data_IF_696295128778
#
_entry.id   IF_696295128778
#
_cell.length_a   1.000
_cell.length_b   1.000
_cell.length_c   1.000
_cell.angle_alpha   90.00
_cell.angle_beta   90.00
_cell.angle_gamma   90.00
#
_symmetry.space_group_name_H-M   'P 1'
#
loop_
_entity.id
_entity.type
_entity.pdbx_description
1 polymer ?
#
# COMPACT_ATOMS: atom_id res chain seq x y z
N UNK A 1 16.30 48.21 -45.84
CA UNK A 1 16.91 47.02 -44.82
C UNK A 1 15.57 46.87 -44.19
N UNK A 2 14.87 45.62 -44.18
CA UNK A 2 13.94 45.37 -43.06
C UNK A 2 14.40 44.49 -41.89
N UNK A 3 14.05 44.84 -40.79
CA UNK A 3 14.29 44.33 -39.44
C UNK A 3 13.69 43.06 -39.28
N UNK A 4 13.72 41.87 -39.53
CA UNK A 4 12.93 40.80 -38.75
C UNK A 4 12.67 40.89 -37.57
N UNK A 5 11.30 40.90 -36.89
CA UNK A 5 11.44 40.37 -35.52
C UNK A 5 11.53 39.15 -35.39
N UNK A 6 12.03 37.90 -34.25
CA UNK A 6 11.78 36.86 -33.96
C UNK A 6 10.34 36.38 -33.68
N UNK A 7 9.79 35.13 -34.58
CA UNK A 7 8.59 34.91 -34.57
C UNK A 7 8.03 34.49 -33.03
N UNK A 8 7.12 34.53 -32.23
CA UNK A 8 6.03 34.31 -31.48
C UNK A 8 6.19 32.75 -31.80
N UNK A 9 6.57 32.04 -31.00
CA UNK A 9 5.37 30.42 -30.93
C UNK A 9 4.85 30.57 -30.55
N UNK A 10 3.34 29.93 -31.34
CA UNK A 10 2.70 30.18 -31.64
C UNK A 10 2.30 28.82 -30.17
N UNK A 11 1.41 29.13 -29.39
CA UNK A 11 1.05 28.39 -28.15
C UNK A 11 -0.01 27.62 -28.56
N UNK A 12 -0.62 26.65 -29.56
CA UNK A 12 -0.97 25.64 -29.74
C UNK A 12 -2.00 25.52 -29.07
N UNK A 13 -2.82 26.32 -28.16
CA UNK A 13 -3.81 26.22 -27.10
C UNK A 13 -5.06 24.93 -28.05
N UNK A 14 -4.87 23.33 -27.95
CA UNK A 14 -5.29 22.49 -28.18
C UNK A 14 -6.81 22.19 -26.99
N UNK A 15 -7.93 22.67 -27.63
CA UNK A 15 -9.18 22.43 -27.00
C UNK A 15 -9.33 21.06 -25.89
N UNK A 16 -9.12 21.29 -24.42
CA UNK A 16 -9.42 19.68 -23.63
C UNK A 16 -10.55 19.70 -23.43
N UNK A 17 -10.52 18.19 -24.43
CA UNK A 17 -11.71 17.82 -24.07
C UNK A 17 -11.87 17.22 -22.73
N UNK A 18 -13.19 17.63 -21.96
CA UNK A 18 -13.65 17.15 -20.98
C UNK A 18 -14.14 15.76 -21.40
N UNK A 19 -14.06 14.67 -20.01
CA UNK A 19 -14.41 13.47 -20.18
C UNK A 19 -15.75 13.05 -19.51
N UNK A 20 -16.32 14.46 -19.60
CA UNK A 20 -17.58 14.22 -19.37
C UNK A 20 -18.71 13.17 -19.77
N UNK A 21 -18.60 13.18 -21.10
CA UNK A 21 -19.67 12.41 -22.18
C UNK A 21 -18.94 11.26 -22.57
N UNK A 22 -19.72 9.97 -23.08
CA UNK A 22 -19.26 9.01 -23.78
C UNK A 22 -19.66 10.06 -25.48
N UNK A 23 -18.33 9.60 -25.91
CA UNK A 23 -17.96 10.40 -27.06
C UNK A 23 -19.41 9.61 -28.34
N UNK A 24 -19.95 10.15 -28.51
CA UNK A 24 -21.00 9.75 -30.26
C UNK A 24 -19.82 9.83 -31.38
N UNK A 25 -19.39 8.83 -31.05
CA UNK A 25 -17.93 8.33 -32.22
C UNK A 25 -17.62 6.37 -32.00
N UNK A 26 -18.53 5.63 -32.45
CA UNK A 26 -17.86 4.43 -33.17
C UNK A 26 -18.18 3.53 -31.71
N UNK A 27 -17.83 2.18 -31.64
CA UNK A 27 -17.63 0.80 -31.05
C UNK A 27 -16.48 1.50 -30.07
N UNK A 28 -16.27 1.41 -28.83
CA UNK A 28 -15.63 1.41 -27.95
C UNK A 28 -14.37 0.71 -27.93
N UNK A 29 -13.31 1.17 -28.31
CA UNK A 29 -11.83 0.44 -28.64
C UNK A 29 -11.34 -0.05 -27.46
N UNK A 30 -11.61 0.66 -26.31
CA UNK A 30 -11.65 -0.51 -24.85
C UNK A 30 -11.38 -1.83 -25.01
N UNK A 31 -10.45 -2.44 -24.45
CA UNK A 31 -10.86 -3.68 -24.41
C UNK A 31 -11.70 -3.97 -22.69
N UNK A 32 -13.01 -5.20 -22.85
CA UNK A 32 -13.32 -5.72 -21.75
C UNK A 32 -12.74 -6.24 -20.64
N UNK A 33 -13.64 -5.63 -19.62
CA UNK A 33 -12.51 -6.18 -18.10
C UNK A 33 -14.12 -7.09 -17.68
N UNK A 34 -13.19 -8.68 -17.20
CA UNK A 34 -14.26 -9.20 -16.75
C UNK A 34 -13.79 -9.64 -15.67
N UNK A 35 -13.87 -8.73 -14.64
CA UNK A 35 -12.94 -8.92 -12.82
C UNK A 35 -12.92 -10.13 -12.57
N UNK A 36 -11.97 -10.86 -12.04
CA UNK A 36 -12.34 -12.41 -11.18
C UNK A 36 -12.11 -13.33 -12.21
N UNK A 37 -12.37 -12.76 -13.76
CA UNK A 37 -11.38 -14.65 -14.82
C UNK A 37 -10.41 -14.86 -14.09
N UNK A 38 -10.38 -16.00 -14.46
CA UNK A 38 -8.61 -17.11 -14.02
C UNK A 38 -8.12 -16.98 -14.98
N UNK A 39 -8.82 -16.61 -16.42
CA UNK A 39 -7.90 -16.60 -17.19
C UNK A 39 -7.44 -15.15 -18.22
N UNK A 40 -5.88 -14.92 -17.97
CA UNK A 40 -5.83 -13.28 -17.90
C UNK A 40 -6.62 -12.83 -19.37
N UNK A 41 -6.96 -13.80 -20.46
CA UNK A 41 -7.54 -13.20 -21.88
C UNK A 41 -9.01 -13.24 -21.78
N UNK A 42 -9.58 -14.02 -20.87
CA UNK A 42 -11.07 -13.54 -20.48
C UNK A 42 -10.93 -12.52 -19.81
N UNK A 43 -10.38 -12.12 -18.36
CA UNK A 43 -10.22 -10.89 -17.41
C UNK A 43 -9.90 -9.37 -18.47
N UNK A 44 -9.34 -9.52 -19.49
CA UNK A 44 -8.40 -8.39 -19.86
C UNK A 44 -7.85 -7.95 -19.49
N UNK A 45 -7.03 -6.53 -20.16
CA UNK A 45 -5.88 -5.54 -19.95
C UNK A 45 -6.29 -4.40 -18.92
N UNK A 46 -6.29 -4.05 -17.59
CA UNK A 46 -6.03 -2.55 -17.54
C UNK A 46 -5.47 -1.40 -18.23
N UNK A 47 -6.64 -0.82 -19.01
CA UNK A 47 -6.03 0.24 -19.81
C UNK A 47 -5.89 1.81 -19.35
N UNK A 48 -5.09 2.34 -19.11
CA UNK A 48 -5.24 3.79 -17.98
C UNK A 48 -4.35 4.56 -19.26
N UNK A 49 -4.94 4.53 -20.61
CA UNK A 49 -3.49 5.46 -21.34
C UNK A 49 -4.40 6.80 -20.81
N UNK A 50 -3.49 7.80 -21.77
CA UNK A 50 -3.38 8.97 -21.72
C UNK A 50 -3.40 9.52 -23.05
N UNK A 51 -3.40 9.04 -23.99
CA UNK A 51 -2.94 9.37 -25.46
C UNK A 51 -4.74 8.69 -26.18
N UNK A 52 -4.47 7.59 -26.61
CA UNK A 52 -5.91 6.92 -26.78
C UNK A 52 -7.08 7.15 -26.01
N UNK A 53 -8.03 8.09 -25.59
CA UNK A 53 -8.93 7.92 -24.72
C UNK A 53 -9.90 6.74 -25.05
N UNK A 54 -9.97 6.58 -26.39
CA UNK A 54 -11.03 5.35 -26.97
C UNK A 54 -11.02 4.05 -26.04
N UNK A 55 -9.49 4.04 -25.96
CA UNK A 55 -9.30 2.26 -25.57
C UNK A 55 -9.19 2.44 -23.86
N UNK A 56 -9.28 3.65 -23.39
CA UNK A 56 -9.28 3.46 -21.93
C UNK A 56 -10.53 2.98 -21.49
N UNK A 57 -10.52 2.01 -20.09
CA UNK A 57 -11.22 1.42 -19.71
C UNK A 57 -11.01 1.24 -18.00
N UNK A 58 -10.82 2.19 -17.58
CA UNK A 58 -10.25 2.88 -16.19
C UNK A 58 -10.85 4.26 -15.98
N UNK A 59 -10.89 4.62 -14.81
CA UNK A 59 -11.25 5.77 -14.36
C UNK A 59 -9.45 6.02 -13.49
N UNK A 60 -9.20 7.26 -13.60
CA UNK A 60 -7.49 8.08 -13.06
C UNK A 60 -6.63 7.06 -14.33
N UNK A 61 -5.66 7.13 -13.97
CA UNK A 61 -4.57 6.79 -15.04
C UNK A 61 -3.43 6.03 -14.13
N UNK A 62 -2.25 5.33 -14.98
CA UNK A 62 -1.63 4.50 -14.26
C UNK A 62 -0.29 5.38 -13.75
N UNK A 63 0.17 4.57 -13.23
CA UNK A 63 1.43 5.56 -12.48
C UNK A 63 0.80 5.62 -10.97
N UNK A 64 -0.09 5.59 -10.17
CA UNK A 64 -0.90 6.09 -8.72
C UNK A 64 -0.45 7.66 -8.37
N UNK A 65 0.01 7.76 -7.69
CA UNK A 65 0.54 9.26 -7.16
C UNK A 65 1.62 9.61 -7.84
N UNK A 66 2.23 9.19 -8.88
CA UNK A 66 3.33 9.75 -9.44
C UNK A 66 2.53 10.11 -10.74
N UNK A 67 1.08 10.09 -11.15
CA UNK A 67 0.80 10.71 -12.07
C UNK A 67 0.94 12.27 -12.72
N UNK A 68 0.68 12.76 -11.68
CA UNK A 68 1.16 14.51 -11.43
C UNK A 68 2.40 14.53 -11.72
N UNK A 69 3.01 14.11 -11.46
CA UNK A 69 5.06 14.51 -11.55
C UNK A 69 4.85 14.14 -13.32
N UNK A 70 4.55 12.71 -13.95
CA UNK A 70 4.19 12.57 -15.34
C UNK A 70 3.89 13.65 -15.93
N UNK A 71 2.37 13.94 -15.77
CA UNK A 71 1.79 15.24 -16.29
C UNK A 71 2.76 16.79 -16.17
N UNK A 72 3.26 17.14 -15.07
CA UNK A 72 4.65 17.84 -14.86
C UNK A 72 5.68 17.92 -16.12
N UNK A 73 5.82 16.95 -16.05
CA UNK A 73 7.65 16.32 -16.76
C UNK A 73 6.72 16.37 -18.58
N UNK A 74 5.99 16.31 -18.59
CA UNK A 74 5.04 16.43 -20.13
C UNK A 74 5.03 18.43 -20.15
N UNK A 75 4.99 18.63 -19.54
CA UNK A 75 4.32 19.89 -19.57
C UNK A 75 5.09 20.84 -19.28
N UNK A 76 7.08 20.54 -18.50
CA UNK A 76 8.36 20.58 -18.94
C UNK A 76 9.23 20.13 -20.16
N UNK A 77 8.45 19.85 -20.86
CA UNK A 77 9.03 19.08 -22.19
C UNK A 77 10.29 17.43 -21.23
N UNK A 78 10.30 18.01 -20.66
CA UNK A 78 11.30 16.49 -20.33
C UNK A 78 10.89 15.23 -20.58
N UNK A 79 9.58 14.88 -20.84
CA UNK A 79 9.31 13.65 -21.25
C UNK A 79 8.09 14.04 -22.64
N UNK A 80 8.32 13.65 -23.67
CA UNK A 80 7.30 13.88 -24.57
C UNK A 80 5.91 13.28 -24.81
N UNK A 81 5.38 14.04 -25.00
CA UNK A 81 3.59 13.90 -24.99
C UNK A 81 3.43 12.52 -25.80
N UNK A 82 2.68 11.77 -25.00
CA UNK A 82 2.31 10.50 -24.98
C UNK A 82 3.49 8.98 -25.60
N UNK A 83 4.51 9.69 -24.78
CA UNK A 83 5.69 8.82 -24.58
C UNK A 83 5.21 7.02 -23.72
N UNK A 84 5.38 6.40 -24.80
CA UNK A 84 5.38 4.66 -24.70
C UNK A 84 6.46 4.69 -23.42
N UNK A 85 6.54 4.16 -22.58
CA UNK A 85 7.45 3.02 -22.01
C UNK A 85 8.15 1.54 -22.81
N UNK A 86 9.31 1.49 -22.84
CA UNK A 86 9.69 0.60 -23.24
C UNK A 86 10.03 -0.51 -21.89
N UNK A 87 8.88 -1.93 -22.16
CA UNK A 87 8.85 -2.73 -21.18
C UNK A 87 9.89 -4.04 -21.41
N UNK A 88 10.66 -4.12 -22.43
CA UNK A 88 11.72 -5.16 -22.75
C UNK A 88 12.71 -5.49 -21.78
N UNK A 89 12.42 -6.41 -21.30
CA UNK A 89 13.53 -7.37 -20.25
C UNK A 89 12.87 -6.77 -18.80
N UNK A 90 11.46 -5.97 -19.06
CA UNK A 90 10.46 -6.08 -17.19
C UNK A 90 10.02 -6.87 -16.28
N UNK A 91 10.22 -8.04 -17.15
CA UNK A 91 9.13 -9.24 -16.27
C UNK A 91 10.12 -9.57 -14.93
N UNK A 92 9.01 -10.18 -14.18
CA UNK A 92 9.36 -10.54 -12.47
C UNK A 92 10.89 -11.44 -12.66
N UNK A 93 11.86 -10.73 -12.03
CA UNK A 93 13.04 -11.80 -11.70
C UNK A 93 12.38 -13.07 -10.96
N UNK A 94 11.26 -13.46 -10.51
CA UNK A 94 10.85 -14.52 -9.69
C UNK A 94 9.18 -14.54 -9.82
N UNK A 95 8.61 -15.78 -10.28
CA UNK A 95 7.04 -15.99 -10.52
C UNK A 95 6.15 -16.13 -8.97
N UNK A 96 5.48 -15.06 -9.17
CA UNK A 96 4.63 -15.23 -8.19
C UNK A 96 3.45 -16.12 -8.63
N UNK A 97 2.40 -16.93 -8.13
CA UNK A 97 1.21 -17.28 -8.86
C UNK A 97 1.50 -18.04 -10.41
N UNK A 98 -0.24 -17.96 -10.98
CA UNK A 98 -1.38 -17.51 -10.34
C UNK A 98 -2.13 -18.40 -9.10
N UNK A 99 -2.42 -17.73 -8.17
CA UNK A 99 -3.13 -19.00 -7.39
C UNK A 99 -4.28 -18.91 -7.42
N UNK A 100 -5.73 -19.90 -6.84
CA UNK A 100 -6.82 -19.69 -7.03
C UNK A 100 -7.69 -18.52 -6.85
N UNK A 101 -7.37 -17.63 -5.68
CA UNK A 101 -7.66 -16.37 -5.29
C UNK A 101 -7.73 -14.92 -6.30
N UNK A 102 -6.85 -15.13 -7.15
CA UNK A 102 -6.44 -14.33 -8.46
C UNK A 102 -7.93 -14.57 -9.56
N UNK A 103 -8.58 -15.59 -9.21
CA UNK A 103 -9.97 -15.89 -10.34
C UNK A 103 -10.80 -16.20 -9.45
N UNK A 104 -10.97 -15.24 -8.08
CA UNK A 104 -11.98 -14.76 -7.47
C UNK A 104 -12.46 -12.98 -7.32
N UNK A 105 -13.52 -12.87 -7.37
CA UNK A 105 -14.09 -11.12 -7.76
C UNK A 105 -14.56 -10.51 -6.48
N UNK A 106 -14.35 -11.21 -5.40
CA UNK A 106 -13.96 -11.04 -4.14
C UNK A 106 -13.06 -11.02 -2.72
N UNK A 107 -12.34 -11.73 -3.42
CA UNK A 107 -10.70 -11.62 -2.69
C UNK A 107 -9.67 -10.82 -2.72
N UNK A 108 -9.69 -10.11 -4.39
CA UNK A 108 -8.79 -9.24 -4.05
C UNK A 108 -9.57 -8.07 -5.61
N UNK A 109 -9.68 -7.36 -5.12
CA UNK A 109 -10.38 -5.72 -5.18
C UNK A 109 -9.65 -4.50 -5.14
N UNK A 110 -8.31 -4.34 -4.90
CA UNK A 110 -7.46 -3.56 -4.49
C UNK A 110 -6.12 -3.21 -5.35
N UNK A 111 -6.04 -4.34 -6.09
CA UNK A 111 -4.73 -4.72 -7.23
C UNK A 111 -5.30 -5.33 -7.97
N UNK A 112 -4.18 -5.19 -8.78
CA UNK A 112 -4.44 -6.07 -10.53
C UNK A 112 -3.71 -7.40 -10.19
N UNK A 113 -3.94 -8.62 -9.92
CA UNK A 113 -3.65 -9.73 -10.08
C UNK A 113 -2.67 -10.07 -11.03
N UNK A 114 -2.89 -9.59 -12.58
CA UNK A 114 -2.07 -9.90 -13.32
C UNK A 114 -0.91 -8.55 -14.29
N UNK A 115 -0.88 -7.83 -12.65
CA UNK A 115 -0.08 -6.78 -12.54
C UNK A 115 1.28 -6.59 -13.34
N UNK A 116 1.48 -7.71 -12.81
CA UNK A 116 3.11 -8.31 -12.65
C UNK A 116 3.74 -8.64 -14.18
N UNK A 117 2.68 -9.52 -14.80
CA UNK A 117 2.87 -10.21 -15.97
C UNK A 117 2.47 -9.37 -17.50
N UNK A 118 1.78 -8.66 -17.28
CA UNK A 118 1.39 -7.75 -18.49
C UNK A 118 1.74 -8.28 -19.35
N UNK A 119 3.03 -7.97 -19.76
CA UNK A 119 4.25 -8.00 -20.75
C UNK A 119 3.89 -9.64 -21.75
N UNK A 120 3.80 -10.60 -20.53
CA UNK A 120 3.54 -11.82 -21.06
C UNK A 120 2.09 -12.55 -21.19
N UNK A 121 0.99 -11.72 -20.45
CA UNK A 121 -0.27 -12.25 -20.63
C UNK A 121 -1.01 -11.66 -21.65
N UNK A 122 -0.14 -10.27 -21.73
CA UNK A 122 -1.27 -9.04 -23.22
C UNK A 122 -0.60 -8.93 -24.50
N UNK A 123 0.54 -9.74 -24.57
CA UNK A 123 1.42 -9.21 -25.55
C UNK A 123 0.84 -9.12 -27.02
N UNK A 124 -0.70 -9.85 -27.38
CA UNK A 124 -1.10 -9.43 -28.60
C UNK A 124 -1.44 -8.27 -28.54
N UNK A 125 -2.04 -7.47 -27.31
CA UNK A 125 -2.68 -6.12 -27.32
C UNK A 125 -1.62 -5.24 -27.63
N UNK A 126 -0.40 -5.49 -26.64
CA UNK A 126 0.65 -4.53 -26.69
C UNK A 126 1.40 -4.57 -28.06
N UNK A 127 1.08 -5.78 -29.02
CA UNK A 127 1.55 -5.43 -30.32
C UNK A 127 0.40 -4.97 -31.45
N UNK A 128 -0.87 -4.65 -30.89
CA UNK A 128 -2.20 -3.64 -31.35
C UNK A 128 -1.72 -2.49 -31.12
N UNK A 129 -0.76 -2.40 -29.80
CA UNK A 129 -0.59 -0.66 -29.47
C UNK A 129 -1.73 -0.03 -28.53
N UNK A 130 -2.02 -1.24 -27.41
CA UNK A 130 -2.84 -0.99 -26.45
C UNK A 130 -1.33 -0.29 -25.68
N UNK A 131 -2.15 0.54 -24.38
CA UNK A 131 -0.62 1.22 -23.59
C UNK A 131 -1.43 0.68 -22.36
N UNK A 132 -0.67 -0.62 -22.12
CA UNK A 132 -0.78 -1.84 -21.21
C UNK A 132 0.58 -1.42 -20.63
N UNK A 133 0.48 -1.36 -19.05
CA UNK A 133 1.66 -1.14 -18.38
C UNK A 133 1.11 -1.76 -16.69
N UNK A 134 2.80 -2.55 -16.23
CA UNK A 134 2.59 -2.91 -15.12
C UNK A 134 2.31 -2.36 -13.95
N UNK A 135 1.47 -2.57 -13.26
CA UNK A 135 1.12 -2.01 -11.74
C UNK A 135 2.29 -2.77 -10.69
N UNK A 136 2.46 -3.83 -11.03
CA UNK A 136 3.27 -4.74 -10.42
C UNK A 136 4.81 -4.79 -10.86
N UNK A 137 5.75 -4.95 -9.56
CA UNK A 137 7.13 -5.52 -10.23
C UNK A 137 7.41 -6.11 -9.06
N UNK A 138 8.27 -7.11 -9.54
CA UNK A 138 9.19 -7.88 -8.76
C UNK A 138 10.73 -8.08 -8.99
N UNK A 139 11.64 -7.97 -8.17
CA UNK A 139 12.97 -7.83 -7.86
C UNK A 139 13.65 -8.54 -7.12
N UNK A 140 15.01 -9.14 -6.90
CA UNK A 140 15.29 -9.31 -5.76
C UNK A 140 16.38 -8.29 -5.39
N UNK A 141 16.77 -8.01 -4.16
CA UNK A 141 17.33 -7.37 -3.60
C UNK A 141 18.12 -7.45 -2.21
N UNK A 142 19.48 -6.64 -1.75
CA UNK A 142 19.74 -7.04 -0.33
C UNK A 142 19.27 -5.57 -0.29
N UNK A 143 19.01 -6.19 1.48
CA UNK A 143 18.54 -5.02 2.17
C UNK A 143 19.42 -4.76 3.72
N UNK A 144 20.13 -3.47 3.80
CA UNK A 144 21.13 -3.09 4.96
C UNK A 144 20.02 -2.68 5.82
N UNK A 145 20.32 -3.11 7.13
CA UNK A 145 19.03 -2.58 8.38
C UNK A 145 20.80 -2.17 9.73
N UNK A 146 20.36 -0.97 10.04
CA UNK A 146 21.43 -0.91 11.29
C UNK A 146 21.05 -1.46 12.59
N UNK A 147 19.77 -2.26 12.27
CA UNK A 147 18.60 -3.18 13.55
C UNK A 147 19.37 -4.66 13.08
N UNK A 148 19.54 -4.40 12.11
CA UNK A 148 19.93 -5.92 11.79
C UNK A 148 21.13 -6.40 11.81
N UNK A 149 22.48 -5.35 11.85
CA UNK A 149 23.49 -5.14 12.34
C UNK A 149 23.92 -5.77 13.97
N UNK A 150 22.83 -4.89 14.29
CA UNK A 150 22.69 -4.82 16.27
C UNK A 150 22.34 -6.03 16.76
N UNK A 151 21.64 -6.41 16.15
CA UNK A 151 20.94 -7.89 16.20
C UNK A 151 22.22 -9.11 16.34
N UNK A 152 22.98 -8.87 15.21
CA UNK A 152 24.34 -9.79 14.70
C UNK A 152 24.90 -9.22 16.09
N UNK A 153 25.36 -8.60 16.35
CA UNK A 153 26.14 -8.03 17.43
C UNK A 153 25.61 -8.47 18.75
N UNK A 154 24.63 -8.35 18.88
CA UNK A 154 23.77 -8.90 20.30
C UNK A 154 23.55 -10.53 20.09
N UNK A 155 23.93 -11.06 19.13
CA UNK A 155 23.55 -12.89 18.96
C UNK A 155 22.27 -13.38 18.58
N UNK A 156 21.63 -11.65 18.47
CA UNK A 156 19.93 -12.41 18.27
C UNK A 156 19.60 -12.89 17.04
N UNK A 157 20.92 -12.58 15.80
CA UNK A 157 20.72 -13.34 14.67
C UNK A 157 22.10 -13.69 14.11
N UNK A 158 22.04 -14.37 13.05
CA UNK A 158 23.70 -15.26 12.86
C UNK A 158 23.77 -15.50 11.32
N UNK A 159 24.43 -14.25 10.72
CA UNK A 159 24.83 -14.77 9.24
C UNK A 159 24.60 -16.24 8.89
N UNK A 160 24.03 -16.95 7.60
CA UNK A 160 23.69 -17.81 7.73
C UNK A 160 23.96 -18.22 5.58
N UNK A 161 24.65 -17.17 5.01
CA UNK A 161 24.87 -16.98 3.60
C UNK A 161 23.74 -17.34 2.86
N UNK A 162 22.60 -16.93 3.22
CA UNK A 162 21.10 -17.45 2.08
C UNK A 162 20.40 -16.76 2.75
N UNK A 163 20.02 -16.31 3.71
CA UNK A 163 19.00 -15.28 4.19
C UNK A 163 19.84 -13.58 4.39
N UNK A 164 20.32 -14.27 5.69
CA UNK A 164 21.55 -13.14 6.16
C UNK A 164 22.78 -13.51 5.81
N UNK A 165 23.22 -12.92 4.93
CA UNK A 165 24.81 -11.99 4.39
C UNK A 165 25.92 -11.93 5.57
N UNK A 166 26.98 -12.21 5.46
CA UNK A 166 28.34 -11.93 6.33
C UNK A 166 28.37 -10.52 6.20
N UNK A 167 28.03 -9.64 5.54
CA UNK A 167 28.16 -7.75 5.39
C UNK A 167 26.88 -7.32 5.98
N UNK A 168 26.16 -8.46 6.88
CA UNK A 168 24.59 -7.78 7.66
C UNK A 168 23.54 -7.72 6.78
N UNK A 169 23.90 -7.57 5.20
CA UNK A 169 22.51 -7.54 4.16
C UNK A 169 21.54 -8.85 4.14
N UNK A 170 20.06 -8.74 4.73
CA UNK A 170 19.04 -9.68 4.24
C UNK A 170 18.57 -9.83 2.89
N UNK A 171 18.69 -11.02 2.05
CA UNK A 171 18.69 -11.20 1.29
C UNK A 171 16.82 -11.73 1.16
N UNK A 172 16.19 -10.76 -0.07
CA UNK A 172 14.66 -10.77 -0.28
C UNK A 172 14.31 -10.61 -1.30
N UNK A 173 12.67 -10.94 -1.62
CA UNK A 173 12.28 -10.78 -2.55
C UNK A 173 11.92 -9.32 -2.60
N UNK A 174 11.61 -8.49 -3.33
CA UNK A 174 11.12 -7.22 -3.48
C UNK A 174 10.08 -6.90 -4.14
N UNK A 175 9.00 -6.35 -3.86
CA UNK A 175 7.96 -6.45 -4.62
C UNK A 175 7.22 -4.71 -4.24
N UNK A 176 7.07 -4.31 -5.94
CA UNK A 176 6.24 -2.80 -5.72
C UNK A 176 4.71 -2.92 -6.09
N UNK A 177 3.63 -2.83 -5.69
CA UNK A 177 2.83 -2.74 -6.14
C UNK A 177 1.79 -1.46 -6.13
N UNK A 178 1.38 -1.08 -7.08
CA UNK A 178 0.17 0.36 -7.37
C UNK A 178 -1.05 -0.26 -6.92
N UNK A 179 -1.90 0.73 -6.50
CA UNK A 179 -3.23 0.56 -6.68
C UNK A 179 -4.52 0.16 -7.22
N UNK A 180 -5.43 -1.02 -7.64
CA UNK A 180 -6.20 -1.22 -8.64
C UNK A 180 -7.23 -1.49 -8.05
N UNK A 181 -8.21 -0.39 -8.20
CA UNK A 181 -9.57 -0.43 -7.48
C UNK A 181 -10.90 -1.68 -8.71
N UNK A 182 -11.12 -1.91 -7.92
CA UNK A 182 -12.50 -2.91 -8.63
C UNK A 182 -13.66 -1.94 -7.86
N UNK A 183 -14.69 -1.70 -8.37
CA UNK A 183 -14.87 -0.36 -7.74
C UNK A 183 -16.18 -1.20 -7.07
N UNK A 184 -17.24 -1.84 -7.73
CA UNK A 184 -18.30 -2.70 -7.23
C UNK A 184 -17.28 -3.52 -6.03
N UNK A 185 -16.18 -4.24 -6.06
CA UNK A 185 -15.57 -4.87 -5.00
C UNK A 185 -15.24 -4.13 -3.55
N UNK A 186 -14.69 -3.16 -4.12
CA UNK A 186 -14.50 -1.50 -2.95
C UNK A 186 -15.94 -1.73 -2.15
N UNK A 187 -16.67 -1.40 -3.10
CA UNK A 187 -17.98 -0.64 -2.51
C UNK A 187 -19.14 -1.69 -1.45
N UNK A 188 -18.68 -2.97 -1.82
CA UNK A 188 -18.94 -4.10 -0.73
C UNK A 188 -18.55 -4.26 -0.17
N UNK A 189 -16.93 -4.19 0.30
CA UNK A 189 -16.18 -4.27 0.82
C UNK A 189 -16.27 -3.12 2.32
N UNK A 190 -17.13 -2.03 1.89
CA UNK A 190 -17.27 -1.08 2.72
C UNK A 190 -18.70 -0.79 3.17
N UNK A 191 -19.43 -2.11 2.27
CA UNK A 191 -21.32 -2.15 3.11
C UNK A 191 -21.64 -0.92 2.52
N UNK A 192 -21.37 -0.21 1.57
CA UNK A 192 -21.87 0.98 0.67
C UNK A 192 -22.44 0.60 -0.58
N UNK A 193 -23.47 1.25 -1.34
CA UNK A 193 -23.63 0.89 -2.49
C UNK A 193 -22.42 1.71 -3.64
N UNK A 194 -22.65 0.69 -4.48
CA UNK A 194 -21.22 1.66 -5.71
C UNK A 194 -21.83 2.89 -6.36
N UNK A 195 -22.88 3.27 -6.24
CA UNK A 195 -23.58 4.80 -6.41
C UNK A 195 -23.04 5.70 -5.52
N UNK A 196 -22.68 5.46 -4.23
CA UNK A 196 -22.91 6.63 -3.11
C UNK A 196 -21.40 6.39 -2.73
N UNK A 197 -20.76 4.98 -3.43
CA UNK A 197 -19.34 5.10 -2.66
C UNK A 197 -18.37 6.44 -3.89
N UNK A 198 -19.35 6.08 -5.47
CA UNK A 198 -18.56 6.80 -6.46
C UNK A 198 -18.79 8.65 -6.21
N UNK A 199 -20.36 8.82 -5.93
CA UNK A 199 -20.33 9.82 -5.98
C UNK A 199 -19.57 10.71 -4.43
N UNK A 200 -19.64 9.82 -3.09
CA UNK A 200 -18.80 10.60 -2.20
C UNK A 200 -17.23 10.71 -2.26
N UNK A 201 -16.71 9.98 -3.07
CA UNK A 201 -15.35 9.83 -3.53
C UNK A 201 -15.31 11.34 -4.90
N UNK A 202 -15.95 11.58 -5.29
CA UNK A 202 -15.76 12.65 -6.41
C UNK A 202 -16.46 13.78 -5.59
N UNK A 203 -17.16 13.73 -5.07
CA UNK A 203 -17.88 15.28 -3.99
C UNK A 203 -16.19 15.49 -2.78
N UNK A 204 -16.03 14.18 -2.28
CA UNK A 204 -15.18 14.95 -1.48
C UNK A 204 -13.38 14.83 -1.90
N UNK A 205 -13.36 14.51 -2.85
CA UNK A 205 -12.04 15.08 -3.57
C UNK A 205 -12.03 16.44 -4.67
N UNK A 206 -12.91 17.34 -4.47
CA UNK A 206 -13.33 18.42 -5.03
C UNK A 206 -13.65 18.30 -6.52
N UNK A 207 -14.32 17.05 -6.79
CA UNK A 207 -14.72 16.77 -8.06
C UNK A 207 -13.73 16.45 -9.24
N UNK A 208 -12.27 15.84 -8.35
CA UNK A 208 -11.48 15.11 -9.46
C UNK A 208 -12.45 14.10 -9.91
N UNK A 209 -11.63 13.17 -11.19
CA UNK A 209 -12.08 12.70 -12.06
C UNK A 209 -13.75 12.18 -12.30
N UNK A 210 -14.40 13.00 -12.98
CA UNK A 210 -15.57 13.00 -12.85
C UNK A 210 -16.13 11.82 -13.95
N UNK A 211 -15.51 10.98 -14.36
CA UNK A 211 -15.69 9.71 -14.62
C UNK A 211 -16.61 8.76 -13.82
N UNK A 212 -15.98 9.29 -12.48
CA UNK A 212 -16.87 8.37 -11.40
C UNK A 212 -18.21 8.54 -11.25
N UNK A 213 -18.55 9.59 -11.87
CA UNK A 213 -20.22 9.78 -11.49
C UNK A 213 -20.88 10.12 -13.13
N UNK A 214 -19.82 10.19 -14.33
CA UNK A 214 -20.32 10.43 -15.64
C UNK A 214 -20.07 8.50 -16.22
N UNK A 215 -19.38 7.94 -15.92
CA UNK A 215 -19.47 6.75 -16.32
C UNK A 215 -19.69 5.46 -16.18
N UNK A 216 -20.32 5.02 -15.11
CA UNK A 216 -20.86 4.12 -15.00
C UNK A 216 -20.76 2.86 -15.54
N UNK A 217 -20.18 2.39 -16.77
CA UNK A 217 -19.49 1.57 -17.38
C UNK A 217 -17.86 1.14 -17.37
N UNK A 218 -17.61 1.91 -16.66
CA UNK A 218 -16.38 1.78 -15.99
C UNK A 218 -15.89 1.66 -14.81
N UNK A 219 -15.92 0.30 -14.29
CA UNK A 219 -15.65 -0.70 -12.93
C UNK A 219 -14.34 -0.15 -12.45
N UNK A 220 -13.61 -0.30 -13.39
CA UNK A 220 -11.96 0.05 -12.25
C UNK A 220 -11.55 1.61 -12.11
N UNK A 221 -10.86 1.77 -10.79
CA UNK A 221 -10.42 3.03 -10.76
C UNK A 221 -9.00 2.65 -10.31
N UNK A 222 -7.81 3.78 -10.75
CA UNK A 222 -6.70 3.81 -10.84
C UNK A 222 -6.30 4.83 -9.56
N UNK A 223 -6.70 4.82 -8.02
CA UNK A 223 -6.17 6.00 -7.37
C UNK A 223 -5.04 6.36 -7.37
N UNK A 224 -5.22 8.08 -6.78
CA UNK A 224 -3.46 8.54 -7.26
C UNK A 224 -3.04 8.51 -5.60
N UNK A 225 -2.62 7.41 -4.62
CA UNK A 225 -2.75 7.24 -3.27
C UNK A 225 -1.48 6.09 -3.49
N UNK A 226 -0.52 5.91 -2.39
CA UNK A 226 0.46 5.83 -2.11
C UNK A 226 0.10 3.51 -2.62
N UNK A 227 1.02 3.33 -3.14
CA UNK A 227 1.19 1.63 -3.45
C UNK A 227 1.93 0.76 -2.08
N UNK A 228 1.77 -0.47 -2.90
CA UNK A 228 2.79 -1.30 -1.62
C UNK A 228 3.92 -1.46 -1.73
N UNK A 229 4.60 -2.43 -0.39
CA UNK A 229 6.08 -2.20 -1.17
C UNK A 229 6.08 -3.68 -0.26
N UNK A 230 6.43 -5.02 -0.50
CA UNK A 230 6.58 -6.02 -0.27
C UNK A 230 8.28 -6.41 -0.01
N UNK A 231 8.86 -7.21 0.91
CA UNK A 231 9.86 -8.31 1.28
C UNK A 231 9.17 -9.10 2.27
N UNK A 232 9.72 -10.01 1.01
CA UNK A 232 9.85 -11.59 1.33
C UNK A 232 11.56 -12.40 1.61
N UNK A 233 11.32 -12.51 2.99
CA UNK A 233 12.66 -13.47 3.56
C UNK A 233 12.63 -14.67 3.10
N UNK A 234 13.31 -15.60 2.32
CA UNK A 234 13.32 -17.04 1.90
C UNK A 234 12.31 -16.92 0.69
N UNK A 235 12.08 -17.90 0.15
CA UNK A 235 10.86 -18.32 -1.14
C UNK A 235 10.23 -17.68 -1.40
N UNK A 236 9.45 -16.76 -1.91
CA UNK A 236 8.29 -16.75 -2.03
C UNK A 236 6.88 -17.54 -2.41
N UNK A 237 7.14 -19.18 -3.12
CA UNK A 237 6.56 -19.65 -3.10
C UNK A 237 5.73 -20.37 -2.18
N UNK A 238 7.13 -20.67 -0.67
CA UNK A 238 6.27 -21.04 0.21
C UNK A 238 5.16 -20.48 1.36
N UNK A 239 5.25 -19.06 0.60
CA UNK A 239 4.00 -18.29 1.43
C UNK A 239 2.62 -18.58 0.67
N UNK A 240 2.88 -19.40 -0.13
CA UNK A 240 0.93 -20.29 -0.21
C UNK A 240 0.83 -21.30 0.38
N UNK A 241 2.01 -22.15 0.96
CA UNK A 241 2.13 -23.36 1.25
C UNK A 241 2.14 -23.62 3.11
N UNK A 242 0.70 -23.88 3.26
CA UNK A 242 0.69 -23.84 4.88
C UNK A 242 0.82 -24.67 5.76
N UNK A 243 2.12 -25.72 5.08
CA UNK A 243 2.84 -26.42 5.97
C UNK A 243 4.46 -26.08 5.81
N UNK A 244 4.35 -24.71 5.46
CA UNK A 244 5.64 -23.63 5.65
C UNK A 244 5.64 -22.65 7.09
N UNK A 245 5.88 -22.49 7.92
CA UNK A 245 5.74 -21.48 8.31
C UNK A 245 5.89 -20.08 7.94
N UNK A 246 4.74 -19.24 7.94
CA UNK A 246 4.96 -17.85 7.67
C UNK A 246 5.10 -17.12 8.98
N UNK A 247 6.04 -16.13 9.10
CA UNK A 247 5.94 -15.08 9.71
C UNK A 247 5.60 -13.80 9.06
N UNK A 248 4.80 -13.28 9.40
CA UNK A 248 3.64 -12.13 8.76
C UNK A 248 3.43 -10.80 9.38
N UNK A 249 3.94 -9.51 9.25
CA UNK A 249 4.05 -8.11 9.69
C UNK A 249 3.24 -7.19 8.26
N UNK A 250 2.00 -6.58 8.58
CA UNK A 250 1.40 -5.72 7.70
C UNK A 250 1.62 -4.54 8.29
N UNK A 251 2.56 -3.42 7.58
CA UNK A 251 2.86 -2.31 8.42
C UNK A 251 2.17 -1.27 7.60
N UNK A 252 1.98 -0.08 8.33
CA UNK A 252 1.47 1.09 7.58
C UNK A 252 2.44 1.81 7.89
N UNK A 253 3.03 2.66 7.30
CA UNK A 253 3.94 3.66 6.81
C UNK A 253 3.64 4.88 8.03
N UNK A 254 5.14 5.65 8.78
CA UNK A 254 5.51 6.09 9.55
C UNK A 254 6.87 7.06 8.84
N UNK A 255 6.94 7.44 8.15
CA UNK A 255 7.98 8.35 7.60
C UNK A 255 8.59 8.96 8.97
N UNK A 256 8.77 9.68 9.58
CA UNK A 256 9.04 10.27 10.58
C UNK A 256 9.54 9.03 11.59
N UNK A 257 8.75 8.04 12.29
CA UNK A 257 9.42 6.87 12.67
C UNK A 257 11.09 6.05 11.71
N UNK A 258 10.20 5.44 10.95
CA UNK A 258 10.62 4.34 9.77
C UNK A 258 11.46 4.89 9.53
N UNK A 259 12.32 6.40 9.33
CA UNK A 259 13.48 6.61 8.02
C UNK A 259 14.12 7.33 9.06
N UNK A 260 13.67 7.97 10.11
CA UNK A 260 14.50 9.08 10.93
C UNK A 260 14.40 8.41 12.52
N UNK A 261 13.84 7.56 13.06
CA UNK A 261 13.94 7.05 14.02
C UNK A 261 13.12 8.03 15.18
N UNK A 262 11.92 8.67 15.13
CA UNK A 262 11.22 9.13 15.97
C UNK A 262 10.76 8.12 17.34
N UNK A 263 10.68 8.82 17.99
CA UNK A 263 10.80 8.14 19.62
C UNK A 263 9.75 8.29 20.33
N UNK A 264 8.67 8.73 19.51
CA UNK A 264 7.28 9.39 20.09
C UNK A 264 6.02 8.39 19.52
N UNK A 265 6.46 7.09 19.06
CA UNK A 265 6.32 6.00 18.48
C UNK A 265 6.62 4.76 18.24
N UNK A 266 5.89 3.67 18.50
CA UNK A 266 6.30 2.38 17.98
C UNK A 266 6.25 1.67 16.83
N UNK A 267 6.42 2.68 15.35
CA UNK A 267 6.28 2.23 14.56
C UNK A 267 7.65 1.83 14.01
N UNK A 268 8.92 2.05 14.23
CA UNK A 268 10.24 1.30 13.40
C UNK A 268 10.45 -0.02 14.49
N UNK A 269 10.10 0.84 16.21
CA UNK A 269 10.76 -0.33 16.50
C UNK A 269 9.69 -1.88 16.58
N UNK A 270 8.65 -1.86 15.98
CA UNK A 270 8.06 -2.90 15.90
C UNK A 270 8.15 -3.39 13.88
N UNK A 271 8.42 -2.08 13.31
CA UNK A 271 9.09 -3.00 11.96
C UNK A 271 10.09 -3.65 12.08
N UNK A 272 11.11 -2.87 12.65
CA UNK A 272 12.98 -3.48 12.90
C UNK A 272 12.66 -4.70 13.28
N UNK A 273 11.72 -5.07 14.57
CA UNK A 273 11.50 -6.82 15.17
C UNK A 273 10.85 -7.18 14.81
N UNK A 274 9.74 -6.92 13.76
CA UNK A 274 9.28 -7.77 12.83
C UNK A 274 10.38 -8.47 11.48
N UNK A 275 11.31 -7.82 11.11
CA UNK A 275 12.10 -7.70 10.26
C UNK A 275 13.08 -9.03 10.80
N UNK A 276 13.41 -8.96 12.42
CA UNK A 276 14.17 -9.80 12.49
C UNK A 276 13.85 -11.13 12.90
N UNK A 277 12.24 -10.76 13.36
CA UNK A 277 11.62 -12.21 12.88
C UNK A 277 11.32 -12.83 12.00
N UNK A 278 11.04 -12.24 10.59
CA UNK A 278 10.89 -12.94 9.68
C UNK A 278 12.05 -13.48 8.80
N UNK A 279 13.46 -12.75 9.24
CA UNK A 279 14.99 -13.29 9.01
C UNK A 279 14.89 -14.72 9.85
N UNK A 280 14.51 -14.41 10.84
CA UNK A 280 14.81 -15.63 12.37
C UNK A 280 13.99 -17.03 11.64
N UNK A 281 12.85 -16.68 11.04
CA UNK A 281 12.01 -17.46 10.71
C UNK A 281 12.42 -18.31 9.82
N UNK A 282 12.77 -17.31 8.21
CA UNK A 282 13.78 -17.91 7.26
C UNK A 282 14.62 -18.91 7.66
N UNK A 283 15.42 -18.85 8.58
CA UNK A 283 16.75 -19.19 8.65
C UNK A 283 16.46 -21.01 9.56
N UNK A 284 14.99 -20.92 9.94
CA UNK A 284 14.75 -22.04 10.63
C UNK A 284 13.70 -22.84 9.77
N UNK A 285 13.86 -22.58 8.57
CA UNK A 285 13.23 -23.25 7.48
C UNK A 285 11.57 -22.68 6.78
N UNK A 286 11.17 -21.90 7.67
CA UNK A 286 10.11 -20.77 7.04
C UNK A 286 10.27 -19.78 6.08
N UNK A 287 9.17 -18.93 6.32
CA UNK A 287 8.99 -17.76 5.25
C UNK A 287 8.90 -16.78 6.14
N UNK A 288 9.61 -15.13 5.35
CA UNK A 288 9.01 -13.96 6.58
C UNK A 288 8.47 -12.97 5.46
N UNK A 289 7.31 -12.42 5.63
CA UNK A 289 6.82 -11.49 4.82
C UNK A 289 6.72 -10.00 5.72
N UNK A 290 7.35 -9.14 4.85
CA UNK A 290 6.96 -7.62 5.33
C UNK A 290 5.83 -6.71 4.63
N UNK A 291 4.42 -6.60 4.68
CA UNK A 291 3.84 -6.47 3.51
C UNK A 291 3.91 -4.52 3.99
N UNK A 292 4.32 -3.65 3.25
CA UNK A 292 4.62 -2.45 3.73
C UNK A 292 3.86 -1.17 3.00
N UNK A 293 2.69 -0.77 3.46
CA UNK A 293 1.38 0.07 2.41
C UNK A 293 1.77 1.58 3.46
N UNK A 294 1.97 2.18 1.92
CA UNK A 294 2.10 3.71 2.39
C UNK A 294 0.78 4.41 2.42
N UNK A 295 0.51 4.45 3.66
CA UNK A 295 -0.62 5.05 4.62
C UNK A 295 -0.32 5.65 5.78
N UNK A 296 0.54 6.87 5.52
CA UNK A 296 1.23 8.04 6.59
C UNK A 296 -0.27 8.50 7.12
N UNK A 297 0.16 8.00 8.88
CA UNK A 297 -0.87 9.05 9.43
C UNK A 297 -2.16 8.58 9.84
N UNK A 298 -2.13 7.17 9.85
CA UNK A 298 -3.32 6.66 9.87
C UNK A 298 -4.48 6.95 8.51
N UNK A 299 -3.65 7.31 7.29
CA UNK A 299 -4.54 7.47 6.03
C UNK A 299 -4.83 9.48 5.95
N UNK A 300 -4.38 10.29 7.34
CA UNK A 300 -4.91 11.17 7.38
C UNK A 300 -3.86 12.19 6.89
N UNK A 301 -2.36 11.44 6.42
CA UNK A 301 -1.08 12.28 6.12
C UNK A 301 -0.37 13.35 6.99
N UNK A 302 1.04 13.60 6.32
CA UNK A 302 1.89 13.91 7.85
C UNK A 302 1.15 15.08 8.42
N UNK A 303 0.83 16.15 7.96
CA UNK A 303 0.69 17.76 8.31
C UNK A 303 -0.36 17.18 9.43
N UNK A 304 -1.21 16.89 9.34
CA UNK A 304 -2.56 15.88 10.51
C UNK A 304 -1.94 15.80 11.67
N UNK A 305 -0.75 14.53 11.55
CA UNK A 305 -0.55 13.96 12.41
C UNK A 305 0.69 14.51 13.10
N UNK A 306 1.05 16.04 12.52
CA UNK A 306 1.93 16.67 13.34
C UNK A 306 1.30 17.59 14.30
N UNK A 307 0.14 18.22 14.17
CA UNK A 307 -1.32 19.26 14.47
C UNK A 307 -1.81 18.00 15.53
N UNK A 308 -2.03 16.58 15.81
CA UNK A 308 -2.35 16.03 16.43
C UNK A 308 -0.93 15.36 17.85
N UNK A 309 0.17 15.58 17.12
CA UNK A 309 1.24 15.50 18.16
C UNK A 309 1.07 16.60 18.83
N UNK A 310 1.05 17.81 18.23
CA UNK A 310 1.44 19.83 18.74
C UNK A 310 0.14 19.50 19.93
N UNK A 311 -0.83 19.32 19.42
CA UNK A 311 -2.31 19.18 20.52
C UNK A 311 -1.94 18.74 21.38
N UNK A 312 -1.74 17.25 21.13
CA UNK A 312 -1.20 16.42 22.64
C UNK A 312 0.04 16.96 23.34
N UNK A 313 0.99 17.37 22.89
CA UNK A 313 1.98 18.13 23.85
C UNK A 313 1.09 19.58 24.55
N UNK A 314 0.93 20.13 24.16
CA UNK A 314 -0.09 21.71 24.33
C UNK A 314 -1.43 21.61 25.09
N UNK A 315 -1.67 20.58 25.17
CA UNK A 315 -2.98 20.35 25.94
C UNK A 315 -2.44 20.57 27.74
N UNK A 316 -3.93 21.22 28.49
CA UNK A 316 -3.44 21.21 29.73
C UNK A 316 -3.52 19.24 30.30
N UNK A 317 -2.33 19.47 31.22
CA UNK A 317 -1.66 18.08 31.83
C UNK A 317 -0.84 17.43 31.12
N UNK A 318 -0.07 17.84 29.63
CA UNK A 318 0.81 17.37 29.11
C UNK A 318 0.24 15.97 28.24
N UNK A 319 0.65 16.02 27.02
CA UNK A 319 0.59 14.35 26.71
C UNK A 319 -0.14 12.97 27.58
N UNK A 320 -0.82 12.96 27.39
CA UNK A 320 -1.18 11.09 28.42
C UNK A 320 -1.92 10.25 27.54
N UNK A 321 -1.84 9.13 28.24
CA UNK A 321 -2.50 8.11 27.35
C UNK A 321 -4.38 8.04 27.29
N UNK A 322 -4.51 8.77 28.22
CA UNK A 322 -6.16 8.70 28.61
C UNK A 322 -6.46 9.93 27.51
N UNK A 323 -5.61 10.50 27.25
CA UNK A 323 -6.14 11.58 26.32
C UNK A 323 -5.39 11.56 24.78
N UNK A 324 -5.28 10.02 24.59
CA UNK A 324 -4.79 9.87 23.31
C UNK A 324 -5.62 10.01 21.62
N UNK A 325 -6.26 9.06 21.88
CA UNK A 325 -7.21 8.91 20.83
C UNK A 325 -8.27 10.43 20.53
N UNK A 326 -8.42 11.22 21.90
CA UNK A 326 -9.58 12.25 21.43
C UNK A 326 -9.25 13.35 21.40
N UNK A 327 -7.81 13.59 21.29
CA UNK A 327 -7.03 14.48 20.67
C UNK A 327 -6.61 14.41 19.05
N UNK A 328 -6.81 13.19 18.35
CA UNK A 328 -6.85 12.69 17.57
C UNK A 328 -8.33 13.33 16.52
N UNK A 329 -9.24 12.48 17.37
CA UNK A 329 -10.81 13.05 16.63
C UNK A 329 -10.95 14.34 16.71
N UNK A 330 -10.52 15.12 17.83
CA UNK A 330 -10.55 16.58 17.85
C UNK A 330 -9.82 17.49 16.52
N UNK A 331 -8.70 16.84 15.70
CA UNK A 331 -7.98 17.63 14.61
C UNK A 331 -8.67 17.04 13.52
N UNK A 332 -8.72 15.68 13.64
CA UNK A 332 -9.31 15.07 12.54
C UNK A 332 -10.69 14.51 12.26
N UNK A 333 -11.31 14.44 13.07
CA UNK A 333 -12.74 14.33 12.70
C UNK A 333 -13.26 12.73 13.11
N UNK A 334 -11.75 11.83 13.16
CA UNK A 334 -12.17 10.49 13.24
C UNK A 334 -10.75 9.90 13.90
N UNK A 335 -11.23 8.70 14.28
CA UNK A 335 -9.78 8.30 15.11
C UNK A 335 -8.84 7.59 14.17
N UNK A 336 -9.26 7.44 13.25
CA UNK A 336 -8.66 6.21 11.87
C UNK A 336 -9.66 6.26 11.01
N UNK A 337 -8.82 6.68 9.59
CA UNK A 337 -9.28 7.03 8.07
C UNK A 337 -8.49 5.34 7.34
N UNK A 338 -7.98 4.49 8.17
CA UNK A 338 -7.52 3.35 7.16
C UNK A 338 -8.11 2.35 6.90
N UNK A 339 -8.37 2.28 5.40
CA UNK A 339 -9.33 0.76 4.81
C UNK A 339 -8.28 -0.31 5.37
N UNK A 340 -8.51 -1.19 6.38
CA UNK A 340 -7.73 -2.35 6.85
C UNK A 340 -8.80 -3.61 5.89
N UNK A 341 -9.98 -2.76 5.54
CA UNK A 341 -10.53 -3.97 5.05
C UNK A 341 -9.97 -4.85 3.40
N UNK A 342 -8.62 -3.66 2.70
CA UNK A 342 -8.26 -3.66 1.76
C UNK A 342 -6.96 -4.54 1.81
N UNK A 343 -6.43 -4.22 3.08
CA UNK A 343 -5.24 -5.03 3.38
C UNK A 343 -4.88 -6.22 3.31
N UNK A 344 -5.51 -7.50 3.55
CA UNK A 344 -5.89 -8.56 2.77
C UNK A 344 -5.44 -9.14 1.34
N UNK A 345 -5.98 -7.75 0.73
CA UNK A 345 -5.45 -8.19 -0.74
C UNK A 345 -4.05 -8.97 -1.27
N UNK A 346 -3.35 -8.17 -0.72
CA UNK A 346 -1.73 -8.54 -1.13
C UNK A 346 -1.67 -9.93 -0.81
N UNK A 347 -2.55 -10.40 0.61
CA UNK A 347 -1.64 -11.90 1.38
C UNK A 347 -2.70 -12.52 0.13
N UNK A 348 -4.14 -12.45 -0.27
CA UNK A 348 -4.60 -13.73 -1.10
C UNK A 348 -3.88 -13.43 -2.47
N UNK A 349 -3.22 -12.59 -3.02
CA UNK A 349 -2.60 -12.50 -4.19
C UNK A 349 -1.17 -12.90 -4.47
N UNK A 350 -0.61 -13.42 -3.04
CA UNK A 350 0.30 -14.31 -2.91
C UNK A 350 0.33 -15.62 -2.40
N UNK A 351 -1.17 -15.66 -2.29
CA UNK A 351 -1.92 -17.53 -1.83
C UNK A 351 -1.83 -17.60 -0.85
N UNK A 352 -1.24 -17.04 0.49
CA UNK A 352 -1.45 -17.38 1.14
C UNK A 352 -2.85 -17.55 2.17
N UNK A 353 -2.99 -18.86 2.55
CA UNK A 353 -3.86 -19.08 3.53
C UNK A 353 -3.89 -19.17 4.89
N UNK A 354 -2.33 -18.98 5.67
CA UNK A 354 -2.29 -19.46 6.90
C UNK A 354 -1.22 -18.40 7.37
N UNK A 355 -1.12 -17.60 8.19
CA UNK A 355 -0.09 -17.06 9.23
C UNK A 355 0.03 -17.63 10.19
N UNK A 356 0.96 -18.11 10.58
CA UNK A 356 1.32 -18.96 11.64
C UNK A 356 1.58 -17.85 12.83
N UNK A 357 2.98 -16.79 12.41
CA UNK A 357 3.19 -15.78 13.59
C UNK A 357 3.02 -14.43 12.90
N UNK A 358 1.81 -13.61 13.07
CA UNK A 358 1.51 -12.49 12.78
C UNK A 358 2.33 -11.63 13.87
N UNK A 359 3.27 -10.84 13.33
CA UNK A 359 3.73 -9.96 14.20
C UNK A 359 3.28 -8.47 14.26
N UNK A 360 1.79 -8.00 15.08
CA UNK A 360 0.84 -7.34 15.37
C UNK A 360 -0.04 -7.23 17.04
N UNK A 361 -0.13 -6.31 17.60
CA UNK A 361 -1.25 -6.01 18.12
C UNK A 361 -2.42 -5.19 17.97
N UNK A 362 -2.68 -4.88 16.57
CA UNK A 362 -3.99 -4.23 15.85
C UNK A 362 -5.00 -5.51 15.61
N UNK A 363 -5.79 -5.35 16.57
CA UNK A 363 -7.28 -6.24 16.23
C UNK A 363 -7.53 -5.83 14.83
N UNK A 364 -7.63 -4.69 13.91
CA UNK A 364 -8.04 -4.12 12.76
C UNK A 364 -7.22 -4.85 11.79
N UNK A 365 -6.30 -4.76 12.09
CA UNK A 365 -5.53 -5.91 11.08
C UNK A 365 -5.88 -7.30 11.26
N UNK A 366 -5.94 -7.64 12.66
CA UNK A 366 -6.12 -9.10 12.87
C UNK A 366 -7.28 -9.79 12.23
N UNK A 367 -8.55 -8.72 12.63
CA UNK A 367 -9.77 -9.23 12.22
C UNK A 367 -10.02 -8.57 10.86
N UNK A 368 -9.68 -7.86 9.82
CA UNK A 368 -10.11 -7.81 8.37
C UNK A 368 -8.49 -8.97 7.76
N UNK A 369 -7.95 -9.76 8.63
CA UNK A 369 -6.45 -10.84 7.72
C UNK A 369 -8.17 -12.25 7.92
N UNK A 370 -8.68 -12.34 9.38
CA UNK A 370 -9.35 -13.47 9.34
C UNK A 370 -10.58 -13.86 8.96
N UNK A 371 -11.41 -12.44 8.90
CA UNK A 371 -12.54 -12.20 8.20
C UNK A 371 -12.53 -11.97 6.77
N UNK A 372 -11.00 -12.09 6.34
CA UNK A 372 -11.13 -12.67 4.93
C UNK A 372 -10.83 -13.97 4.52
N UNK A 373 -10.88 -14.70 5.37
CA UNK A 373 -10.31 -16.20 5.44
C UNK A 373 -9.01 -17.21 5.71
N UNK A 374 -8.30 -15.72 6.21
CA UNK A 374 -7.05 -16.50 6.71
C UNK A 374 -6.71 -16.55 8.34
N UNK A 375 -6.16 -18.04 7.89
CA UNK A 375 -5.76 -18.42 9.46
C UNK A 375 -4.95 -17.37 9.98
N UNK A 376 -4.42 -17.14 11.38
CA UNK A 376 -3.78 -16.85 11.92
C UNK A 376 -3.21 -17.63 13.05
N UNK A 377 -2.21 -17.95 13.76
CA UNK A 377 -1.76 -18.68 14.95
C UNK A 377 -1.73 -18.36 15.95
N UNK A 378 -0.94 -17.38 15.95
CA UNK A 378 -0.14 -16.53 17.13
C UNK A 378 0.04 -15.34 17.28
N UNK A 379 -0.38 -14.42 18.06
CA UNK A 379 0.16 -13.00 17.54
C UNK A 379 1.63 -12.37 18.32
N UNK A 380 2.51 -12.05 17.51
CA UNK A 380 3.60 -11.58 17.97
C UNK A 380 3.85 -10.03 18.84
N UNK A 381 3.86 -9.70 19.93
CA UNK A 381 4.23 -8.55 20.06
C UNK A 381 5.34 -8.05 20.07
N UNK A 382 5.66 -6.74 20.39
CA UNK A 382 6.57 -6.23 20.67
C UNK A 382 7.64 -6.12 21.85
N UNK A 383 8.43 -6.62 22.08
CA UNK A 383 8.98 -6.72 23.58
C UNK A 383 9.23 -5.18 24.31
N UNK A 384 9.03 -5.26 25.25
CA UNK A 384 8.90 -4.28 26.22
C UNK A 384 10.13 -3.14 26.41
N UNK A 385 11.40 -3.74 26.16
CA UNK A 385 12.55 -3.07 25.80
C UNK A 385 13.02 -2.64 24.65
N UNK A 386 11.68 -2.72 23.98
CA UNK A 386 11.68 -2.41 22.52
C UNK A 386 10.98 -0.98 22.36
N UNK A 387 10.50 -0.52 23.03
CA UNK A 387 9.27 0.59 23.59
C UNK A 387 10.16 2.06 23.50
N UNK A 388 9.99 2.69 22.90
CA UNK A 388 10.64 4.29 23.64
C UNK A 388 9.78 4.42 24.54
N UNK A 389 10.71 5.84 25.39
CA UNK A 389 9.48 5.89 26.43
C UNK A 389 8.55 6.78 25.88
N UNK A 390 8.67 7.70 25.77
CA UNK A 390 7.49 8.63 25.18
C UNK A 390 6.58 7.67 24.26
N UNK A 391 6.65 6.41 23.57
CA UNK A 391 6.04 5.68 23.10
C UNK A 391 4.79 5.28 23.88
N UNK A 392 5.65 5.10 25.19
CA UNK A 392 4.23 4.25 25.93
C UNK A 392 2.95 5.29 25.79
N UNK A 393 2.84 6.23 26.22
CA UNK A 393 2.09 6.70 26.37
C UNK A 393 0.95 6.46 24.82
N UNK A 394 1.37 5.94 23.69
CA UNK A 394 0.90 5.38 22.66
C UNK A 394 0.75 4.47 23.16
N UNK A 395 1.46 3.35 23.15
CA UNK A 395 1.03 1.70 23.73
C UNK A 395 0.12 1.50 24.40
N UNK A 396 0.16 2.30 25.60
CA UNK A 396 -0.48 2.18 26.71
C UNK A 396 -2.12 2.25 26.41
N UNK A 397 -2.22 3.43 25.57
CA UNK A 397 -3.78 4.38 25.02
C UNK A 397 -4.18 2.69 24.36
N UNK A 398 -3.31 2.06 22.92
CA UNK A 398 -3.54 1.63 22.25
C UNK A 398 -4.64 0.37 22.95
N UNK A 399 -3.36 -0.32 23.55
CA UNK A 399 -3.64 -1.66 24.81
C UNK A 399 -5.11 -1.14 25.24
N UNK A 400 -5.43 -0.35 25.95
CA UNK A 400 -6.70 0.35 26.68
C UNK A 400 -7.99 0.09 25.36
N UNK A 401 -7.70 0.83 24.42
CA UNK A 401 -8.59 0.67 23.25
C UNK A 401 -8.98 -0.57 22.73
N UNK A 402 -8.29 -1.77 23.58
CA UNK A 402 -8.37 -3.62 23.08
C UNK A 402 -7.60 -4.02 22.09
N UNK A 403 -6.12 -3.37 21.97
CA UNK A 403 -5.15 -3.63 21.18
C UNK A 403 -4.37 -5.18 21.83
N UNK A 404 -4.23 -6.13 21.24
CA UNK A 404 -3.84 -7.37 21.70
C UNK A 404 -2.51 -7.05 22.45
N UNK A 405 -2.83 -7.95 24.00
CA UNK A 405 -1.28 -7.93 25.31
C UNK A 405 -1.58 -9.29 25.57
N UNK A 406 -0.32 -9.62 26.13
CA UNK A 406 -0.74 -11.05 26.96
C UNK A 406 -0.54 -10.38 28.23
N UNK A 407 -0.07 -9.16 28.88
CA UNK A 407 -0.39 -8.70 30.19
C UNK A 407 -2.03 -8.08 29.87
N UNK A 408 -1.88 -7.11 31.53
CA UNK A 408 -2.87 -6.39 32.14
C UNK A 408 -3.18 -5.23 31.08
N UNK A 409 -4.58 -5.61 31.18
CA UNK A 409 -4.96 -3.84 30.59
C UNK A 409 -4.84 -2.85 31.22
N UNK A 410 -4.11 -2.06 30.99
CA UNK A 410 -4.43 -0.43 31.94
C UNK A 410 -5.22 -0.06 32.68
N UNK A 411 -5.66 0.33 33.57
CA UNK A 411 -7.01 1.01 33.92
C UNK A 411 -6.71 1.89 34.16
N UNK A 412 -7.57 2.66 34.19
CA UNK A 412 -8.30 4.33 33.75
C UNK A 412 -7.11 5.10 34.63
N UNK A 413 -6.81 4.88 35.91
CA UNK A 413 -5.78 5.77 37.03
C UNK A 413 -4.23 5.72 36.10
N UNK A 414 -3.55 4.59 35.67
CA UNK A 414 -2.73 3.69 34.93
C UNK A 414 -2.33 4.75 33.79
N UNK A 415 -3.64 4.42 32.68
CA UNK A 415 -3.51 5.51 31.74
C UNK A 415 -3.48 7.29 31.68
N UNK A 416 -3.95 7.86 32.88
CA UNK A 416 -4.00 9.32 33.06
C UNK A 416 -2.42 9.52 33.33
N UNK A 417 -1.73 8.59 34.31
CA UNK A 417 -0.51 8.26 35.15
C UNK A 417 0.44 8.46 33.93
N UNK A 418 0.24 7.87 32.81
CA UNK A 418 1.38 7.86 31.75
C UNK A 418 1.27 8.76 31.04
N UNK A 419 2.69 9.31 31.25
CA UNK A 419 2.88 11.24 30.39
C UNK A 419 3.84 11.14 29.71
N UNK A 420 3.96 11.41 28.33
CA UNK A 420 4.96 12.24 27.45
C UNK A 420 6.09 13.07 28.11
N UNK A 421 6.95 13.36 27.40
CA UNK A 421 8.11 14.14 27.98
C UNK A 421 7.21 15.51 27.57
N UNK A 422 7.59 16.32 27.97
CA UNK A 422 7.30 17.84 27.31
C UNK A 422 7.88 18.63 27.00
N UNK A 423 7.40 19.96 26.77
CA UNK A 423 8.07 20.34 25.47
C UNK A 423 8.79 21.03 25.59
N UNK A 424 9.94 20.91 25.05
CA UNK A 424 12.02 21.67 25.55
C UNK A 424 12.02 22.99 25.60
#
# INVERSE_FOLDING_TARGET
>A
MSTEKPGEAKVNTKHIRLTSHPGQQGVSGAPNISWGAADPQERGPVVGTTTNRSQRNVVGTHSGSYGIYRALAVAAGNLTKGHRADLTNTSPTTPIGPYPQWGDPHRIVSLDPWGATVGEVFADHLAQGYDIRPTIAVTQAHVHLPEIKQAIAFQRLKPDGKYLLEDSSAMVTKIAIEPVWWIEGVAKRFNVSEADLRRVMFEETGGMYPELVTRSDIGIFLPPIGGQTLYIFGSPADLADPSVTLTARVHDECNGSDVFGSDICTCRPYLTHAIEECVRGAQQGGVGLIAYSRKEGRALGEVTKFLVYNARKRQVGGDSADKYFLRTECVAGVQDMRFQELMPDVLHWLGVKKIHRLVSMSNDKYDAITGSGIEVGERVKIPDELVPADAKVEIEAKIAAGYFTDGSVPDDVKLAATKGRDLA
#
